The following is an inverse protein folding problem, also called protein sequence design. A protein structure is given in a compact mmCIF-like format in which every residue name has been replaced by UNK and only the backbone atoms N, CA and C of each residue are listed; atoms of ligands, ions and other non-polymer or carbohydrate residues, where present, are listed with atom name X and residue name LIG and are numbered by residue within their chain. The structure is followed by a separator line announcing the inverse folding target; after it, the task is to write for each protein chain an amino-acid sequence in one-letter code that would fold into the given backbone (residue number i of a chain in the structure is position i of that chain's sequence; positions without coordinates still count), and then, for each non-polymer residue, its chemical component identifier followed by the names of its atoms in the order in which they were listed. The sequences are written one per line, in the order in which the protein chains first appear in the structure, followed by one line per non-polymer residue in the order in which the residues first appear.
data_IF_374744381878
#
_entry.id   IF_374744381878
#
_cell.length_a   1.000
_cell.length_b   1.000
_cell.length_c   1.000
_cell.angle_alpha   90.00
_cell.angle_beta   90.00
_cell.angle_gamma   90.00
#
_symmetry.space_group_name_H-M   'P 1'
#
loop_
_entity.id
_entity.type
_entity.pdbx_description
1 polymer ?
#
# COMPACT_ATOMS: atom_id res chain seq x y z
N UNK A 1 13.02 -1.46 -4.07
CA UNK A 1 13.73 -1.01 -2.92
C UNK A 1 13.81 -2.33 -1.66
N UNK A 2 15.09 -2.20 -1.26
CA UNK A 2 15.41 -3.11 -0.35
C UNK A 2 14.64 -2.98 0.85
N UNK A 3 13.75 -4.12 1.00
CA UNK A 3 13.60 -4.43 2.63
C UNK A 3 13.92 -3.94 3.99
N UNK A 4 15.42 -4.30 3.95
CA UNK A 4 16.12 -4.41 5.18
C UNK A 4 16.44 -3.21 5.86
N UNK A 5 16.06 -2.02 4.84
CA UNK A 5 16.78 -0.21 4.53
C UNK A 5 15.76 0.67 4.45
N UNK A 6 14.22 0.20 4.72
CA UNK A 6 12.84 0.89 4.18
C UNK A 6 12.83 2.02 4.87
N UNK A 7 12.42 2.60 4.81
CA UNK A 7 12.06 4.56 5.46
C UNK A 7 10.58 4.13 5.05
N UNK A 8 9.43 4.48 6.00
CA UNK A 8 8.42 4.58 6.04
C UNK A 8 7.49 5.92 6.46
N UNK A 9 7.08 6.77 5.85
CA UNK A 9 6.25 7.53 5.81
C UNK A 9 4.60 7.36 5.99
N UNK A 10 4.20 7.80 7.53
CA UNK A 10 2.77 7.53 7.61
C UNK A 10 2.31 8.67 7.62
N UNK A 11 0.92 8.97 6.97
CA UNK A 11 0.09 10.22 7.14
C UNK A 11 -0.87 9.68 7.97
N UNK A 12 -1.50 10.23 8.94
CA UNK A 12 -2.56 10.41 9.64
C UNK A 12 -3.03 11.45 9.98
N UNK A 13 -4.23 12.22 10.03
CA UNK A 13 -5.38 13.33 10.24
C UNK A 13 -4.16 14.14 10.12
N UNK A 14 -3.84 14.81 8.99
CA UNK A 14 -2.98 15.86 8.11
C UNK A 14 -1.56 15.69 9.16
N UNK A 15 -1.02 14.43 9.66
CA UNK A 15 0.34 14.80 10.12
C UNK A 15 0.73 13.54 9.55
N UNK A 16 2.39 13.63 8.95
CA UNK A 16 3.19 12.60 8.59
C UNK A 16 4.09 12.00 10.06
N UNK A 17 4.99 11.25 9.56
CA UNK A 17 5.27 10.29 10.65
C UNK A 17 6.32 9.34 10.11
N UNK A 18 7.88 10.09 9.65
CA UNK A 18 8.93 9.02 9.49
C UNK A 18 9.17 7.99 10.22
N UNK A 19 9.13 6.77 9.78
CA UNK A 19 9.81 5.57 10.86
C UNK A 19 10.76 5.13 10.03
N UNK A 20 11.90 5.05 10.37
CA UNK A 20 13.35 4.30 10.27
C UNK A 20 13.47 3.54 11.30
N UNK A 21 13.92 2.05 11.03
CA UNK A 21 14.55 0.92 11.13
C UNK A 21 15.46 1.59 12.98
N UNK A 22 14.94 1.19 13.59
CA UNK A 22 16.27 1.53 15.13
C UNK A 22 15.91 2.62 15.15
N UNK A 23 15.20 3.74 14.41
CA UNK A 23 15.06 5.09 15.15
C UNK A 23 13.63 5.29 15.82
N UNK A 24 13.50 5.84 16.60
CA UNK A 24 12.19 6.64 17.25
C UNK A 24 11.29 7.49 16.03
N UNK A 25 10.10 7.12 15.67
CA UNK A 25 9.40 7.92 15.15
C UNK A 25 9.57 9.46 14.78
N UNK A 26 9.37 10.13 14.11
CA UNK A 26 9.75 11.63 13.90
C UNK A 26 8.78 11.86 13.22
N UNK A 27 8.01 13.55 13.89
CA UNK A 27 6.86 13.92 12.99
C UNK A 27 7.63 14.78 11.93
N UNK A 28 6.86 14.60 10.86
CA UNK A 28 7.44 15.85 9.43
C UNK A 28 6.32 17.06 9.71
N UNK A 29 7.17 18.28 9.58
CA UNK A 29 6.70 19.43 9.23
C UNK A 29 6.54 19.77 8.11
N UNK A 30 5.30 20.16 8.03
CA UNK A 30 4.98 20.78 6.51
C UNK A 30 5.94 21.83 5.68
N UNK A 31 6.80 22.57 6.29
CA UNK A 31 7.86 23.26 6.21
C UNK A 31 9.52 22.67 6.04
N UNK A 32 9.67 21.80 4.70
CA UNK A 32 10.83 21.83 4.68
C UNK A 32 11.37 20.11 4.90
N UNK A 33 10.78 18.84 4.45
CA UNK A 33 10.73 17.93 4.94
C UNK A 33 11.87 17.18 3.62
N UNK A 34 13.19 16.72 4.42
CA UNK A 34 14.20 16.19 3.75
C UNK A 34 13.81 14.79 3.96
N UNK A 35 13.42 13.84 2.82
CA UNK A 35 13.10 12.16 3.57
C UNK A 35 14.70 11.41 2.73
N UNK A 36 14.95 10.69 3.76
CA UNK A 36 15.65 9.18 3.27
C UNK A 36 15.61 9.34 1.94
N UNK A 37 16.75 8.58 1.66
CA UNK A 37 16.54 7.43 0.53
C UNK A 37 16.16 6.49 0.88
N UNK A 38 15.48 5.24 -0.38
CA UNK A 38 14.77 4.29 0.12
C UNK A 38 13.31 4.96 1.09
N UNK A 39 12.52 6.10 0.66
CA UNK A 39 11.14 6.14 1.39
C UNK A 39 10.32 5.56 0.66
N UNK A 40 8.99 5.35 1.29
CA UNK A 40 7.94 5.27 1.10
C UNK A 40 6.47 5.64 2.13
N UNK A 41 5.63 6.18 0.90
CA UNK A 41 4.41 6.58 1.53
C UNK A 41 3.73 4.94 1.88
N UNK A 42 3.46 5.22 3.26
CA UNK A 42 1.98 3.85 3.98
C UNK A 42 0.86 4.04 3.27
N UNK A 43 -0.09 3.99 2.68
CA UNK A 43 -1.55 3.85 2.65
C UNK A 43 -1.89 3.37 3.75
N UNK A 44 -3.27 3.90 3.89
CA UNK A 44 -3.91 2.47 4.71
C UNK A 44 -4.77 1.64 4.55
N UNK A 45 -4.59 0.31 4.94
CA UNK A 45 -4.99 -1.03 4.47
C UNK A 45 -6.10 -0.80 4.66
N UNK A 46 -7.49 -0.21 4.96
CA UNK A 46 -8.46 -0.12 5.19
C UNK A 46 -9.30 0.38 3.69
N UNK A 47 -8.15 1.14 3.05
CA UNK A 47 -9.00 1.38 2.13
C UNK A 47 -7.94 1.55 0.67
N UNK A 48 -7.59 0.08 0.90
CA UNK A 48 -6.68 0.16 -0.50
C UNK A 48 -6.85 -1.78 -0.44
N UNK A 49 -7.38 -2.51 -1.29
CA UNK A 49 -7.69 -3.97 -1.77
C UNK A 49 -6.28 -4.57 -2.24
N UNK A 50 -5.66 -5.51 -1.33
CA UNK A 50 -4.43 -6.08 -2.12
C UNK A 50 -4.77 -7.55 -2.48
N UNK A 51 -4.35 -8.21 -3.75
CA UNK A 51 -4.65 -9.33 -3.90
C UNK A 51 -3.47 -9.54 -5.31
N UNK A 52 -3.88 -10.70 -5.15
CA UNK A 52 -2.32 -11.63 -6.31
C UNK A 52 -3.39 -12.22 -7.35
N UNK A 53 -2.70 -12.04 -8.46
CA UNK A 53 -3.87 -12.46 -9.78
C UNK A 53 -2.42 -12.78 -10.43
N UNK A 54 -2.80 -14.51 -10.98
CA UNK A 54 -2.23 -15.26 -12.21
C UNK A 54 -2.07 -14.67 -13.76
N UNK A 55 -0.85 -14.17 -14.32
CA UNK A 55 -1.37 -13.34 -15.51
C UNK A 55 0.23 -14.28 -16.80
N UNK A 56 -0.31 -14.50 -17.53
CA UNK A 56 0.00 -15.21 -18.83
C UNK A 56 1.23 -13.95 -18.88
N UNK A 57 2.36 -14.37 -19.43
CA UNK A 57 3.75 -13.94 -19.80
C UNK A 57 3.09 -12.77 -20.83
N UNK A 58 2.48 -13.30 -21.88
CA UNK A 58 1.98 -12.64 -23.29
C UNK A 58 0.85 -11.42 -22.74
N UNK A 59 -0.17 -11.60 -21.81
CA UNK A 59 -0.81 -10.66 -21.13
C UNK A 59 -0.06 -9.34 -20.24
N UNK A 60 0.66 -10.19 -19.86
CA UNK A 60 1.13 -8.46 -18.93
C UNK A 60 1.27 -7.35 -19.48
N UNK A 61 1.45 -6.97 -20.79
CA UNK A 61 1.62 -5.58 -21.77
C UNK A 61 0.34 -4.95 -21.53
N UNK A 62 -0.72 -6.06 -21.60
CA UNK A 62 -1.99 -5.21 -21.72
C UNK A 62 -3.05 -5.08 -20.51
N UNK A 63 -2.14 -6.14 -19.19
CA UNK A 63 -2.48 -5.95 -17.72
C UNK A 63 -2.93 -4.44 -16.94
N UNK A 64 -2.99 -3.27 -17.72
CA UNK A 64 -3.76 -2.37 -17.15
C UNK A 64 -5.00 -2.20 -17.34
N UNK A 65 -5.07 -2.82 -18.60
CA UNK A 65 -6.53 -2.60 -19.03
C UNK A 65 -7.75 -3.98 -18.79
N UNK A 66 -6.81 -4.81 -18.92
CA UNK A 66 -7.67 -6.22 -18.35
C UNK A 66 -7.85 -6.25 -17.09
N UNK A 67 -7.31 -5.64 -16.14
CA UNK A 67 -7.67 -5.91 -14.55
C UNK A 67 -9.13 -5.44 -14.46
N UNK A 68 -9.27 -4.20 -14.76
CA UNK A 68 -11.12 -4.07 -14.20
C UNK A 68 -11.97 -4.52 -14.88
N UNK A 69 -11.96 -5.70 -16.19
CA UNK A 69 -12.61 -6.63 -16.81
C UNK A 69 -12.42 -8.03 -15.88
N UNK A 70 -11.13 -8.41 -15.62
CA UNK A 70 -11.34 -9.65 -15.07
C UNK A 70 -11.15 -9.55 -13.53
N UNK A 71 -11.75 -8.59 -12.74
CA UNK A 71 -12.02 -8.52 -11.68
C UNK A 71 -13.34 -7.56 -11.38
N UNK A 72 -13.73 -7.55 -12.53
CA UNK A 72 -15.26 -6.87 -11.71
C UNK A 72 -16.34 -8.01 -11.43
N UNK A 73 -16.06 -9.39 -11.48
CA UNK A 73 -17.24 -10.22 -10.59
C UNK A 73 -16.71 -10.56 -9.43
N UNK A 74 -15.84 -9.80 -9.05
CA UNK A 74 -15.56 -9.97 -7.72
C UNK A 74 -14.75 -8.80 -6.78
N UNK A 75 -15.81 -7.92 -7.44
CA UNK A 75 -15.57 -6.36 -6.50
C UNK A 75 -17.21 -6.25 -6.52
N UNK A 76 -17.50 -5.44 -5.15
CA UNK A 76 -18.71 -5.27 -5.27
C UNK A 76 -19.06 -3.57 -6.03
N UNK A 77 -17.91 -2.48 -5.44
CA UNK A 77 -17.74 -1.09 -6.40
C UNK A 77 -17.94 -1.30 -7.81
N UNK A 78 -18.59 -0.59 -8.49
CA UNK A 78 -18.21 0.06 -10.00
C UNK A 78 -16.88 -0.18 -10.68
N UNK A 79 -16.29 -0.64 -11.38
CA UNK A 79 -14.50 -0.57 -11.67
C UNK A 79 -14.31 0.64 -12.45
N UNK A 80 -15.09 1.54 -12.87
CA UNK A 80 -14.95 3.01 -13.36
C UNK A 80 -14.37 3.57 -12.07
N UNK A 81 -14.92 3.27 -11.01
CA UNK A 81 -14.55 4.44 -9.80
C UNK A 81 -13.36 4.04 -9.28
N UNK A 82 -12.95 2.78 -9.57
CA UNK A 82 -11.62 2.15 -8.94
C UNK A 82 -10.06 2.75 -9.79
N UNK A 83 -8.81 2.70 -9.46
CA UNK A 83 -8.03 2.38 -9.48
C UNK A 83 -7.19 1.37 -9.58
N UNK A 84 -6.80 0.75 -11.28
CA UNK A 84 -5.57 -0.36 -10.20
C UNK A 84 -4.29 -0.15 -10.93
N UNK A 85 -3.73 -0.62 -9.72
CA UNK A 85 -1.98 -0.41 -9.59
C UNK A 85 -1.67 -2.09 -9.86
N UNK A 86 -0.52 -2.44 -10.74
CA UNK A 86 -0.03 -3.75 -10.40
C UNK A 86 1.41 -3.55 -10.57
N UNK A 87 2.14 -4.81 -10.42
CA UNK A 87 3.77 -5.10 -10.11
C UNK A 87 4.31 -6.62 -9.97
N UNK A 88 5.05 -7.00 -11.08
CA UNK A 88 4.72 -8.11 -11.05
C UNK A 88 5.94 -8.75 -9.74
N UNK A 89 5.43 -10.19 -9.51
CA UNK A 89 5.71 -10.95 -8.65
C UNK A 89 6.42 -12.16 -9.62
N UNK A 90 6.79 -13.43 -8.62
CA UNK A 90 7.48 -14.57 -9.16
C UNK A 90 6.77 -14.90 -9.73
N UNK A 91 6.58 -16.01 -10.63
CA UNK A 91 5.61 -17.70 -10.91
C UNK A 91 4.78 -17.00 -11.70
N UNK A 92 5.07 -15.71 -12.58
CA UNK A 92 4.04 -15.28 -13.16
C UNK A 92 2.63 -14.52 -12.73
N UNK A 93 2.81 -14.18 -11.32
CA UNK A 93 1.87 -13.73 -10.38
C UNK A 93 1.96 -12.30 -10.75
N UNK A 94 0.96 -11.34 -10.45
CA UNK A 94 0.95 -9.82 -9.99
C UNK A 94 0.50 -9.23 -9.19
N UNK A 95 0.96 -8.70 -8.16
CA UNK A 95 0.75 -7.63 -7.23
C UNK A 95 -0.47 -6.82 -7.70
N UNK A 96 -1.16 -6.72 -7.22
CA UNK A 96 -2.80 -5.82 -7.75
C UNK A 96 -2.59 -5.03 -6.25
N UNK A 97 -3.30 -4.21 -6.49
CA UNK A 97 -3.63 -2.69 -5.39
C UNK A 97 -5.17 -1.81 -5.98
N UNK A 98 -6.12 -2.10 -5.30
CA UNK A 98 -6.94 -1.45 -5.72
C UNK A 98 -7.88 -0.72 -4.88
N UNK A 99 -7.92 0.28 -5.07
CA UNK A 99 -8.17 1.77 -4.03
C UNK A 99 -9.57 2.72 -5.12
N UNK A 100 -10.67 2.91 -4.23
CA UNK A 100 -11.27 4.28 -5.26
C UNK A 100 -10.59 5.41 -5.84
N UNK A 101 -10.83 6.00 -6.88
CA UNK A 101 -9.95 7.00 -7.11
C UNK A 101 -10.19 7.99 -6.24
N UNK A 102 -11.86 8.56 -5.47
CA UNK A 102 -11.72 9.48 -5.29
C UNK A 102 -11.16 9.96 -3.65
N UNK A 103 -10.82 8.40 -3.27
CA UNK A 103 -9.66 8.62 -2.20
C UNK A 103 -8.09 9.09 -2.62
N UNK A 104 -8.07 8.63 -3.77
CA UNK A 104 -6.72 8.86 -3.88
C UNK A 104 -7.03 10.62 -4.09
N UNK A 105 -8.22 11.23 -5.07
CA UNK A 105 -7.93 12.52 -4.52
C UNK A 105 -7.78 12.97 -3.51
N UNK A 106 -8.88 12.96 -2.50
CA UNK A 106 -8.37 13.48 -1.22
C UNK A 106 -7.20 12.90 -0.55
N UNK A 107 -6.57 11.94 -0.78
CA UNK A 107 -5.13 12.11 -0.14
C UNK A 107 -4.11 12.81 -1.20
N UNK A 108 -4.40 13.44 -2.26
CA UNK A 108 -3.35 14.46 -3.20
C UNK A 108 -3.48 15.93 -3.01
N UNK A 109 -5.29 16.22 -2.14
CA UNK A 109 -5.14 17.54 -1.98
C UNK A 109 -4.54 17.54 -0.56
N UNK A 110 -5.08 16.63 0.66
CA UNK A 110 -4.54 16.63 2.01
C UNK A 110 -2.71 16.39 2.08
N UNK A 111 -2.77 15.99 1.05
CA UNK A 111 -0.88 15.33 1.47
C UNK A 111 -0.13 16.78 1.35
N UNK A 112 1.50 17.23 1.95
CA UNK A 112 2.15 18.24 1.21
C UNK A 112 2.79 17.33 -0.20
N UNK A 113 3.11 18.22 -1.00
CA UNK A 113 3.33 17.73 -2.50
C UNK A 113 4.96 16.72 -2.27
N UNK A 114 6.17 17.30 -1.58
CA UNK A 114 7.16 15.69 -1.49
C UNK A 114 6.52 14.67 -0.99
N UNK A 115 5.18 14.28 -0.35
CA UNK A 115 4.80 12.80 -0.28
C UNK A 115 3.98 12.22 -1.45
N UNK A 116 3.28 13.33 -2.55
CA UNK A 116 3.06 13.01 -2.87
C UNK A 116 3.96 12.43 -4.18
N UNK A 117 5.58 12.38 -4.13
CA UNK A 117 6.14 11.58 -5.10
C UNK A 117 6.62 10.81 -4.57
N UNK A 118 6.55 10.16 -3.37
CA UNK A 118 6.94 8.87 -3.08
C UNK A 118 6.50 7.66 -3.67
N UNK A 119 6.88 6.48 -3.42
CA UNK A 119 6.34 5.62 -4.05
C UNK A 119 5.20 5.17 -2.99
N UNK A 120 4.09 4.73 -3.24
CA UNK A 120 3.00 4.76 -2.76
C UNK A 120 2.92 3.47 -2.64
N UNK A 121 2.83 2.99 -1.04
CA UNK A 121 2.94 1.23 -0.64
C UNK A 121 1.58 1.03 0.51
N UNK A 122 1.00 0.17 0.62
CA UNK A 122 -0.26 -0.09 1.53
C UNK A 122 0.53 -0.64 2.75
N UNK A 123 0.70 -0.01 3.95
CA UNK A 123 0.97 -0.23 5.18
C UNK A 123 1.09 -2.00 5.37
N UNK A 124 0.08 -2.28 5.10
CA UNK A 124 0.51 -3.61 5.56
C UNK A 124 1.69 -4.24 4.39
N UNK A 125 1.82 -4.11 3.21
CA UNK A 125 2.97 -4.20 2.88
C UNK A 125 4.33 -3.74 3.02
N UNK A 126 4.41 -2.60 4.00
CA UNK A 126 5.44 -2.35 4.33
C UNK A 126 5.89 -3.57 5.92
N UNK A 127 4.87 -4.10 6.25
CA UNK A 127 5.53 -4.98 7.59
C UNK A 127 6.42 -6.24 6.52
N UNK A 128 7.35 -6.69 7.75
CA UNK A 128 8.26 -7.75 7.09
C UNK A 128 7.29 -9.09 6.67
N UNK A 129 7.59 -9.92 5.71
CA UNK A 129 7.56 -10.42 5.02
C UNK A 129 8.22 -12.18 5.05
N UNK A 130 7.63 -13.00 5.18
CA UNK A 130 8.15 -14.30 5.65
C UNK A 130 7.25 -15.27 4.69
N UNK A 131 7.56 -16.64 3.87
CA UNK A 131 6.80 -17.43 3.24
C UNK A 131 6.49 -18.11 4.21
N UNK A 132 4.87 -17.95 4.55
CA UNK A 132 4.90 -19.65 5.49
C UNK A 132 4.28 -18.14 6.35
N UNK A 133 4.74 -17.16 7.13
CA UNK A 133 4.21 -16.65 8.32
C UNK A 133 3.13 -15.43 8.04
N UNK A 134 2.83 -15.70 8.91
CA UNK A 134 1.68 -14.02 9.49
C UNK A 134 2.29 -12.95 9.80
N UNK A 135 2.04 -11.74 9.16
CA UNK A 135 2.82 -10.36 10.45
C UNK A 135 1.83 -9.94 10.73
N UNK A 136 1.99 -9.37 12.29
CA UNK A 136 0.92 -8.76 12.55
C UNK A 136 1.12 -7.54 13.74
N UNK A 137 1.00 -6.21 13.28
CA UNK A 137 1.49 -5.01 13.78
C UNK A 137 -0.26 -4.59 14.91
N UNK A 138 -0.19 -4.54 15.84
CA UNK A 138 -1.20 -4.25 16.90
C UNK A 138 -0.88 -2.74 16.83
N UNK A 139 -2.18 -2.06 17.00
CA UNK A 139 -2.14 -0.60 17.23
C UNK A 139 -3.68 -0.42 18.10
N UNK A 140 -3.79 0.46 18.82
CA UNK A 140 -5.11 0.97 18.97
C UNK A 140 -6.22 1.00 18.60
N UNK A 141 -7.39 -0.46 18.55
CA UNK A 141 -8.10 -0.37 18.07
C UNK A 141 -8.06 -0.56 16.89
N UNK A 142 -7.23 -1.38 16.10
CA UNK A 142 -6.97 -2.39 14.94
C UNK A 142 -5.66 -2.82 14.94
N UNK A 143 -5.90 -4.22 14.27
CA UNK A 143 -4.59 -4.98 13.35
C UNK A 143 -4.00 -4.98 12.08
N UNK A 144 -2.62 -4.19 11.67
CA UNK A 144 -2.30 -4.71 10.62
C UNK A 144 -1.94 -5.85 10.29
N UNK A 145 -2.32 -6.47 8.85
CA UNK A 145 -2.00 -8.46 8.85
C UNK A 145 -0.99 -7.98 7.78
N UNK A 146 -0.52 -8.58 7.39
CA UNK A 146 0.64 -9.14 6.08
C UNK A 146 0.44 -11.26 6.42
N UNK A 147 -0.01 -11.34 5.39
CA UNK A 147 -0.42 -13.11 5.15
C UNK A 147 0.49 -13.38 4.31
N UNK A 148 0.59 -12.51 3.08
CA UNK A 148 1.23 -12.96 1.93
C UNK A 148 2.25 -12.35 1.65
N UNK A 149 3.35 -12.74 0.37
CA UNK A 149 4.09 -11.58 -0.45
C UNK A 149 3.62 -9.96 -1.02
N UNK A 150 2.61 -10.21 -1.75
CA UNK A 150 1.75 -8.84 -1.71
C UNK A 150 -0.07 -9.10 -1.47
N UNK A 151 -0.25 -9.39 -0.16
CA UNK A 151 -1.40 -9.43 0.29
C UNK A 151 -1.83 -9.38 1.96
N UNK A 152 -2.24 -8.62 2.43
CA UNK A 152 -2.32 -7.99 3.64
C UNK A 152 -3.58 -6.94 3.85
N UNK A 153 -4.24 -6.55 5.03
CA UNK A 153 -5.34 -5.40 5.12
C UNK A 153 -4.98 -4.95 6.41
N UNK A 154 -5.73 -4.63 7.09
CA UNK A 154 -6.26 -3.46 8.50
C UNK A 154 -7.46 -4.32 8.67
N UNK A 155 -7.56 -4.75 9.91
CA UNK A 155 -8.87 -5.25 10.90
C UNK A 155 -8.99 -4.39 11.66
N UNK A 156 -10.23 -3.73 12.09
CA UNK A 156 -10.72 -2.72 13.19
C UNK A 156 -10.84 -4.53 14.27
N UNK A 157 -10.12 -3.98 15.66
CA UNK A 157 -10.68 -4.95 16.98
C UNK A 157 -11.29 -4.34 17.79
N UNK A 158 -12.40 -4.84 17.59
CA UNK A 158 -13.37 -4.65 18.90
C UNK A 158 -13.03 -5.70 20.36
N UNK A 159 -12.25 -4.90 20.62
CA UNK A 159 -12.14 -5.22 22.18
C UNK A 159 -13.21 -5.56 23.31
#
# INVERSE_FOLDING_TARGET
MSPENLNVVRWQQGQGFLLRPGHAPQSLSADGVSLPENTCLALPSDRVRNLTVPVAPEEVKHLRRALPFMLEESLLEDVSELHFAHAPLRDGLQAVGIVKRATINEWMEEMPEPLRDLPWVTEALCLPWSAGQWTLLFESGSVVVRWAEAEGARVEAVL
#
